data_IF_550624812415
#
_entry.id   IF_550624812415
#
_cell.length_a   1.000
_cell.length_b   1.000
_cell.length_c   1.000
_cell.angle_alpha   90.00
_cell.angle_beta   90.00
_cell.angle_gamma   90.00
#
_symmetry.space_group_name_H-M   'P 1'
#
loop_
_entity.id
_entity.type
_entity.pdbx_description
1 polymer ?
#
# COMPACT_ATOMS: atom_id res chain seq x y z
N UNK A 1 3.66 -15.31 4.97
CA UNK A 1 4.19 -14.21 5.80
C UNK A 1 5.36 -13.86 6.48
N UNK A 2 5.99 -15.15 7.02
CA UNK A 2 7.25 -15.68 7.68
C UNK A 2 8.58 -15.31 6.80
N UNK A 3 8.65 -16.11 5.34
CA UNK A 3 8.93 -15.80 4.03
C UNK A 3 9.34 -14.36 4.22
N UNK A 4 8.16 -13.45 3.93
CA UNK A 4 8.64 -12.70 3.34
C UNK A 4 8.89 -11.26 4.58
N UNK A 5 8.98 -11.86 5.44
CA UNK A 5 9.83 -11.28 7.08
C UNK A 5 11.10 -11.44 6.85
N UNK A 6 11.65 -12.54 6.04
CA UNK A 6 12.62 -12.62 5.91
C UNK A 6 13.57 -12.60 4.59
N UNK A 7 12.78 -12.13 3.76
CA UNK A 7 12.93 -11.88 2.61
C UNK A 7 13.63 -10.20 2.58
N UNK A 8 12.64 -9.85 3.51
CA UNK A 8 13.08 -8.37 3.51
C UNK A 8 13.56 -7.58 4.52
N UNK A 9 14.37 -8.76 5.61
CA UNK A 9 15.12 -8.88 6.50
C UNK A 9 14.87 -8.28 7.87
N UNK A 10 13.19 -8.38 7.88
CA UNK A 10 12.31 -7.89 9.11
C UNK A 10 11.97 -8.65 10.08
N UNK A 11 12.12 -8.51 11.18
CA UNK A 11 11.88 -9.17 12.66
C UNK A 11 10.10 -9.31 12.65
N UNK A 12 9.61 -10.66 12.73
CA UNK A 12 8.49 -11.01 12.85
C UNK A 12 7.60 -10.14 13.49
N UNK A 13 6.58 -9.69 13.01
CA UNK A 13 5.21 -8.77 13.82
C UNK A 13 4.65 -9.68 14.42
N UNK A 14 4.74 -8.89 15.97
CA UNK A 14 3.53 -9.48 16.50
C UNK A 14 1.76 -9.76 15.87
N UNK A 15 1.32 -11.14 16.07
CA UNK A 15 0.45 -11.63 14.89
C UNK A 15 -0.93 -10.60 15.78
N UNK A 16 -1.36 -9.12 15.14
CA UNK A 16 -2.16 -8.72 14.85
C UNK A 16 -3.23 -9.17 13.78
N UNK A 17 -3.34 -10.62 13.27
CA UNK A 17 -4.01 -10.83 12.25
C UNK A 17 -5.71 -10.13 12.50
N UNK A 18 -5.64 -9.31 11.71
CA UNK A 18 -7.02 -8.43 11.38
C UNK A 18 -7.24 -8.86 10.05
N UNK A 19 -8.37 -10.01 10.04
CA UNK A 19 -8.77 -10.09 8.60
C UNK A 19 -9.65 -9.06 7.68
N UNK A 20 -9.84 -7.80 8.19
CA UNK A 20 -10.49 -6.55 7.76
C UNK A 20 -9.87 -5.48 8.08
N UNK A 21 -8.67 -4.45 7.70
CA UNK A 21 -8.26 -3.51 7.81
C UNK A 21 -9.05 -2.17 7.03
N UNK A 22 -9.69 -1.64 7.32
CA UNK A 22 -10.25 -0.53 6.67
C UNK A 22 -9.29 0.54 6.35
N UNK A 23 -9.52 1.44 5.13
CA UNK A 23 -8.93 2.81 5.61
C UNK A 23 -9.69 3.60 6.95
N UNK A 24 -8.31 4.55 7.50
CA UNK A 24 -8.45 5.06 9.07
C UNK A 24 -8.01 3.79 10.19
N UNK A 25 -7.59 2.57 10.08
CA UNK A 25 -7.22 1.77 10.85
C UNK A 25 -5.31 1.83 10.86
N UNK A 26 -4.86 0.87 11.78
CA UNK A 26 -3.60 0.76 11.72
C UNK A 26 -3.01 -0.59 10.90
N UNK A 27 -2.21 -0.21 10.03
CA UNK A 27 -1.32 -1.15 9.41
C UNK A 27 0.10 -0.82 9.59
N UNK A 28 0.59 -2.29 9.26
CA UNK A 28 2.02 -1.92 9.45
C UNK A 28 2.80 -1.86 7.89
N UNK A 29 3.98 -0.74 8.05
CA UNK A 29 4.96 -0.61 7.40
C UNK A 29 5.61 -0.95 7.50
N UNK A 30 6.83 -1.44 6.46
CA UNK A 30 8.36 -1.22 6.63
C UNK A 30 9.48 0.34 5.87
N UNK A 31 10.23 0.32 6.17
CA UNK A 31 10.66 1.70 5.99
C UNK A 31 11.99 1.43 6.91
N UNK A 32 13.10 2.84 6.64
CA UNK A 32 14.44 2.54 6.86
C UNK A 32 14.40 3.56 8.16
N UNK A 33 15.00 3.64 9.42
CA UNK A 33 15.41 4.32 10.19
C UNK A 33 16.90 4.38 10.67
N UNK A 34 17.54 5.41 10.43
CA UNK A 34 19.15 5.29 10.87
C UNK A 34 19.67 4.02 10.16
N UNK A 35 19.28 4.20 8.67
CA UNK A 35 20.04 2.58 8.14
C UNK A 35 19.54 1.77 8.14
N UNK A 36 18.76 1.33 9.25
CA UNK A 36 17.94 0.09 9.24
C UNK A 36 16.34 -0.37 9.12
N UNK A 37 16.64 -1.27 8.03
CA UNK A 37 15.12 -1.85 7.85
C UNK A 37 14.64 -1.80 8.95
N UNK A 38 13.46 -1.22 9.34
CA UNK A 38 12.43 -1.40 10.45
C UNK A 38 10.96 -1.62 10.49
N UNK A 39 10.04 -2.28 11.28
CA UNK A 39 8.99 -2.39 11.18
C UNK A 39 8.03 -1.21 11.88
N UNK A 40 7.12 -0.53 11.44
CA UNK A 40 6.29 0.35 12.33
C UNK A 40 5.01 0.35 12.01
N UNK A 41 3.90 0.60 12.89
CA UNK A 41 2.31 0.60 12.67
C UNK A 41 2.13 2.13 12.04
N UNK A 42 1.72 1.92 11.18
CA UNK A 42 1.11 3.10 10.65
C UNK A 42 -0.47 3.98 10.61
N UNK A 43 -1.13 4.91 10.95
CA UNK A 43 -2.24 5.17 10.46
C UNK A 43 -2.45 5.18 9.31
N UNK A 44 -3.40 4.05 8.32
CA UNK A 44 -3.80 3.94 7.00
C UNK A 44 -4.02 5.26 6.26
N UNK A 45 -3.93 6.43 6.16
CA UNK A 45 -4.48 7.74 6.06
C UNK A 45 -3.30 9.15 6.86
N UNK A 46 -3.06 9.39 4.98
CA UNK A 46 -1.98 9.89 5.26
C UNK A 46 -1.96 11.41 6.06
N UNK A 47 -2.84 12.24 5.87
CA UNK A 47 -3.28 13.64 6.29
C UNK A 47 -4.09 13.49 8.25
N UNK A 48 -3.44 13.79 8.78
CA UNK A 48 -3.85 13.26 10.40
C UNK A 48 -3.98 15.11 10.46
N UNK A 49 -4.77 15.06 11.82
CA UNK A 49 -4.84 16.58 12.30
C UNK A 49 -3.67 17.01 13.59
N UNK A 50 -3.08 17.73 13.37
CA UNK A 50 -1.93 17.67 14.06
C UNK A 50 -2.02 17.73 15.92
N UNK A 51 -2.86 18.04 16.40
CA UNK A 51 -3.73 18.16 17.52
C UNK A 51 -3.45 16.88 18.47
N UNK A 52 -4.84 16.15 17.47
CA UNK A 52 -5.43 15.06 17.81
C UNK A 52 -4.56 13.73 17.39
N UNK A 53 -3.66 13.85 16.85
CA UNK A 53 -3.04 13.16 15.21
C UNK A 53 -4.01 11.53 14.80
N UNK A 54 -4.97 12.40 14.82
CA UNK A 54 -6.24 11.54 14.04
C UNK A 54 -6.04 11.77 12.48
N UNK A 55 -7.56 11.06 11.86
CA UNK A 55 -7.12 10.53 10.07
C UNK A 55 -8.11 11.92 9.98
N UNK A 56 -7.92 12.86 9.28
CA UNK A 56 -8.60 14.22 8.52
C UNK A 56 -9.40 13.70 7.88
N UNK A 57 -10.22 13.43 7.81
CA UNK A 57 -11.33 12.67 6.47
C UNK A 57 -12.21 13.90 6.19
N UNK A 58 -11.70 14.87 6.18
CA UNK A 58 -12.53 15.94 4.86
C UNK A 58 -11.55 15.14 3.74
N UNK A 59 -10.23 14.69 3.60
CA UNK A 59 -10.07 14.38 2.38
C UNK A 59 -9.32 12.79 2.44
N UNK A 60 -9.85 12.47 1.27
CA UNK A 60 -9.59 10.85 1.37
C UNK A 60 -8.24 10.37 0.80
N UNK A 61 -7.27 10.65 2.12
CA UNK A 61 -5.58 10.33 1.96
C UNK A 61 -4.92 8.77 1.93
N UNK A 62 -5.86 7.99 2.21
CA UNK A 62 -5.47 6.87 2.51
C UNK A 62 -4.45 5.80 1.23
N UNK A 63 -5.18 6.76 0.20
CA UNK A 63 -3.91 6.72 -1.24
C UNK A 63 -3.58 7.90 -1.82
N UNK A 64 -2.45 7.33 -2.97
CA UNK A 64 -1.16 8.32 -3.05
C UNK A 64 -1.87 7.85 -4.69
N UNK A 65 -2.15 8.82 -5.62
CA UNK A 65 -2.46 8.76 -7.04
C UNK A 65 -0.83 8.74 -7.78
N UNK A 66 -0.51 8.21 -8.36
CA UNK A 66 0.81 7.72 -9.32
C UNK A 66 1.19 9.17 -9.91
N UNK A 67 -0.15 9.95 -10.98
CA UNK A 67 0.08 11.16 -11.14
C UNK A 67 0.22 12.38 -10.66
N UNK A 68 0.19 12.75 -9.39
CA UNK A 68 0.26 13.12 -8.30
C UNK A 68 2.33 13.36 -7.74
N UNK A 69 3.08 12.18 -8.40
CA UNK A 69 3.87 12.16 -7.26
C UNK A 69 5.27 13.10 -7.60
N UNK A 70 5.01 13.15 -8.93
CA UNK A 70 6.12 13.97 -9.52
C UNK A 70 5.46 15.62 -9.40
N UNK A 71 4.09 16.00 -8.85
CA UNK A 71 3.49 17.80 -9.02
C UNK A 71 4.24 17.81 -8.19
N UNK A 72 4.80 19.36 -7.74
CA UNK A 72 5.52 19.65 -6.61
C UNK A 72 4.91 20.56 -5.71
N UNK A 73 3.59 21.00 -5.98
CA UNK A 73 2.57 20.97 -5.21
C UNK A 73 1.78 20.28 -4.18
N UNK A 74 1.91 18.86 -4.92
CA UNK A 74 1.40 17.70 -3.97
C UNK A 74 1.89 17.49 -2.85
N UNK A 75 1.29 16.80 -1.88
CA UNK A 75 1.50 16.48 -0.28
C UNK A 75 2.13 15.20 -0.68
N UNK A 76 2.41 14.67 -1.91
CA UNK A 76 2.86 13.54 -2.05
C UNK A 76 4.31 13.26 -2.63
N UNK A 77 4.52 15.08 -3.03
CA UNK A 77 6.07 14.84 -3.95
C UNK A 77 7.30 14.92 -2.93
N UNK A 78 7.17 15.36 -1.89
CA UNK A 78 8.63 15.31 -1.07
C UNK A 78 8.45 14.07 -0.38
N UNK A 79 7.64 13.44 0.33
CA UNK A 79 7.21 11.86 0.80
C UNK A 79 7.69 11.00 -0.44
N UNK A 80 7.28 10.96 -1.52
CA UNK A 80 8.04 10.00 -2.68
C UNK A 80 9.53 10.12 -2.79
N UNK A 81 9.89 11.11 -2.93
CA UNK A 81 11.32 11.27 -2.26
C UNK A 81 12.16 10.73 -1.45
N UNK A 82 11.60 10.52 -0.49
CA UNK A 82 11.61 10.68 1.44
C UNK A 82 11.74 9.70 1.69
N UNK A 83 10.31 9.56 2.02
CA UNK A 83 9.33 9.00 2.57
C UNK A 83 8.49 7.75 2.40
N UNK A 84 9.44 6.62 1.20
CA UNK A 84 8.94 5.80 0.75
C UNK A 84 8.94 4.49 2.03
N UNK A 85 7.56 3.76 1.74
CA UNK A 85 7.79 2.29 2.00
C UNK A 85 7.06 1.42 1.72
N UNK A 86 7.21 -0.22 2.31
CA UNK A 86 6.63 -1.34 1.92
C UNK A 86 5.32 -1.55 2.57
N UNK A 87 4.19 -2.18 1.93
CA UNK A 87 2.97 -1.96 2.94
C UNK A 87 2.84 -3.73 2.55
N UNK A 88 2.81 -4.30 3.64
CA UNK A 88 2.94 -6.29 3.47
C UNK A 88 1.67 -6.50 3.50
N UNK A 89 0.83 -6.97 2.84
CA UNK A 89 -0.66 -8.10 2.34
C UNK A 89 -0.79 -9.06 2.34
N UNK A 90 -1.89 -9.85 2.50
CA UNK A 90 -2.04 -11.52 2.27
C UNK A 90 -2.99 -11.45 1.07
N UNK A 91 -4.03 -10.11 1.40
CA UNK A 91 -4.59 -9.84 0.07
C UNK A 91 -5.72 -8.35 0.06
N UNK A 92 -6.34 -8.28 -0.69
CA UNK A 92 -7.16 -6.89 -0.73
C UNK A 92 -8.23 -7.15 -1.45
N UNK A 93 -9.12 -6.23 -1.03
CA UNK A 93 -10.48 -5.91 -1.40
C UNK A 93 -10.31 -5.04 -2.60
N UNK A 94 -11.17 -4.75 -3.74
CA UNK A 94 -11.33 -3.63 -4.59
C UNK A 94 -13.23 -3.95 -4.78
N UNK A 95 -13.96 -2.52 -4.22
CA UNK A 95 -14.92 -2.40 -5.05
C UNK A 95 -15.12 -2.01 -6.37
N UNK A 96 -16.21 -2.69 -7.51
CA UNK A 96 -16.49 -1.90 -8.80
C UNK A 96 -16.66 -0.34 -8.37
N UNK A 97 -17.70 -0.13 -7.37
CA UNK A 97 -17.73 1.27 -7.10
C UNK A 97 -19.46 1.23 -7.19
N UNK A 98 -20.36 0.28 -7.16
CA UNK A 98 -21.89 0.19 -7.10
C UNK A 98 -22.08 -0.11 -5.73
N UNK A 99 -20.93 -0.42 -5.14
CA UNK A 99 -21.24 -0.53 -3.44
C UNK A 99 -22.06 -1.98 -3.32
N UNK A 100 -21.79 -2.84 -4.40
CA UNK A 100 -22.40 -4.47 -4.42
C UNK A 100 -21.34 -5.33 -4.52
N UNK A 101 -20.97 -5.21 -5.80
CA UNK A 101 -19.63 -6.09 -6.46
C UNK A 101 -17.85 -5.88 -5.89
N UNK A 102 -17.83 -6.88 -4.93
CA UNK A 102 -16.70 -6.23 -4.34
C UNK A 102 -15.61 -7.88 -5.05
N UNK A 103 -14.21 -7.72 -4.88
CA UNK A 103 -13.77 -8.31 -5.66
C UNK A 103 -12.00 -8.45 -4.42
N UNK A 104 -11.47 -9.79 -3.87
CA UNK A 104 -10.49 -10.05 -2.94
C UNK A 104 -9.63 -10.59 -4.42
N UNK A 105 -8.70 -9.90 -4.11
CA UNK A 105 -7.31 -10.20 -5.10
C UNK A 105 -6.50 -10.89 -3.83
N UNK A 106 -5.81 -12.13 -4.48
CA UNK A 106 -4.05 -12.08 -3.83
C UNK A 106 -3.65 -12.52 -4.86
N UNK A 107 -2.32 -12.68 -5.03
CA UNK A 107 -0.94 -13.39 -5.39
C UNK A 107 -0.80 -14.52 -4.92
N UNK A 108 -0.55 -15.51 -6.64
CA UNK A 108 -0.43 -16.62 -6.46
C UNK A 108 0.44 -16.94 -5.93
N UNK A 109 0.67 -17.82 -4.47
CA UNK A 109 1.57 -18.38 -4.24
C UNK A 109 2.80 -17.51 -3.47
N UNK A 110 2.30 -15.93 -3.07
CA UNK A 110 3.45 -14.63 -2.55
C UNK A 110 2.19 -14.12 -1.84
N UNK A 111 2.97 -13.61 -1.42
CA UNK A 111 2.59 -12.08 -0.35
C UNK A 111 2.18 -10.49 -1.63
N UNK A 112 1.79 -9.89 -1.25
CA UNK A 112 1.52 -8.93 -1.62
C UNK A 112 2.60 -7.69 -0.87
N UNK A 113 3.36 -7.06 -1.37
CA UNK A 113 3.99 -5.59 -1.27
C UNK A 113 3.48 -4.64 -1.72
N UNK A 114 2.73 -3.61 -1.32
CA UNK A 114 2.43 -2.10 -1.79
C UNK A 114 3.35 -1.03 -1.37
N UNK A 115 3.57 -0.95 -2.48
CA UNK A 115 4.61 0.66 -2.68
C UNK A 115 3.70 1.38 -1.72
N UNK A 116 4.21 2.31 -1.05
CA UNK A 116 3.21 3.48 0.12
C UNK A 116 4.75 4.21 0.21
N UNK A 117 3.31 5.71 0.76
CA UNK A 117 4.01 6.88 1.15
C UNK A 117 3.69 6.58 2.72
N UNK A 118 4.66 7.02 3.72
CA UNK A 118 4.79 7.49 5.06
C UNK A 118 5.18 9.07 5.31
N UNK A 119 4.44 9.31 6.39
CA UNK A 119 4.92 10.65 7.24
C UNK A 119 5.26 10.04 8.75
N UNK A 120 5.90 10.91 9.36
CA UNK A 120 5.94 11.10 10.98
C UNK A 120 5.65 12.37 11.26
N UNK A 121 4.25 12.21 12.31
CA UNK A 121 3.61 13.06 12.65
C UNK A 121 3.67 13.68 14.30
N UNK A 122 4.27 14.62 14.60
CA UNK A 122 4.18 15.22 16.42
C UNK A 122 3.14 15.80 16.78
N UNK A 123 2.52 15.20 17.42
CA UNK A 123 1.93 16.31 18.08
C UNK A 123 2.98 17.26 19.12
N UNK A 124 2.90 18.59 19.18
CA UNK A 124 3.67 19.47 20.06
C UNK A 124 3.61 19.44 20.86
N UNK A 125 2.77 19.29 21.41
CA UNK A 125 2.19 19.58 23.30
C UNK A 125 2.50 18.30 23.91
N UNK A 126 2.49 17.17 23.15
CA UNK A 126 2.42 15.89 24.20
C UNK A 126 3.93 15.34 23.65
N UNK A 127 4.59 15.74 22.72
CA UNK A 127 5.39 15.08 22.02
C UNK A 127 5.27 13.56 21.84
N UNK A 128 3.62 13.00 21.50
CA UNK A 128 3.55 11.77 21.23
C UNK A 128 3.53 11.93 19.46
N UNK A 129 4.05 10.84 18.47
CA UNK A 129 4.75 10.13 17.29
C UNK A 129 3.69 9.09 17.15
N UNK A 130 3.02 9.43 15.59
CA UNK A 130 2.23 8.37 15.23
C UNK A 130 2.91 8.24 13.61
N UNK A 131 2.99 7.50 12.96
CA UNK A 131 3.28 7.35 11.52
C UNK A 131 1.86 7.35 10.69
N UNK A 132 2.00 8.09 9.95
CA UNK A 132 1.05 7.95 8.89
C UNK A 132 1.48 7.16 7.23
N UNK A 133 0.13 6.37 6.83
CA UNK A 133 0.77 5.77 5.56
C UNK A 133 -0.13 6.39 4.85
N UNK A 134 -0.02 6.09 3.02
CA UNK A 134 -1.10 6.00 1.92
C UNK A 134 -0.11 5.12 0.66
N UNK A 135 -1.09 4.07 0.51
CA UNK A 135 -0.61 3.07 -0.69
C UNK A 135 -1.00 4.20 -2.23
N UNK A 136 0.40 3.83 -2.62
CA UNK A 136 0.39 4.05 -4.24
C UNK A 136 -0.40 3.60 -5.54
N UNK A 137 -1.41 4.32 -5.49
CA UNK A 137 -2.21 3.80 -6.89
C UNK A 137 -1.86 4.08 -8.23
N UNK A 138 -2.04 3.26 -9.09
CA UNK A 138 -1.70 3.18 -10.70
C UNK A 138 -3.52 3.50 -11.47
N UNK A 139 -3.06 4.10 -12.63
CA UNK A 139 -4.20 3.95 -13.64
C UNK A 139 -4.89 2.30 -13.56
N UNK A 140 -5.74 1.88 -13.83
CA UNK A 140 -6.67 0.52 -14.26
C UNK A 140 -5.42 -0.17 -15.15
N UNK A 141 -5.59 -1.39 -15.12
CA UNK A 141 -4.94 -2.05 -16.27
C UNK A 141 -6.19 -3.02 -16.84
N UNK A 142 -6.18 -2.05 -18.23
CA UNK A 142 -7.33 -1.89 -19.18
C UNK A 142 -6.72 -3.10 -20.14
N UNK A 143 -7.90 -4.33 -20.36
CA UNK A 143 -9.05 -4.30 -19.75
C UNK A 143 -9.12 -5.17 -18.33
N UNK A 144 -8.58 -5.96 -18.06
CA UNK A 144 -8.54 -7.02 -17.22
C UNK A 144 -9.07 -6.17 -15.73
N UNK A 145 -8.90 -5.13 -15.37
CA UNK A 145 -9.41 -4.81 -14.33
C UNK A 145 -10.58 -3.82 -14.66
N UNK A 146 -10.96 -3.69 -15.73
CA UNK A 146 -12.93 -2.74 -15.68
C UNK A 146 -13.51 -3.43 -14.74
N UNK A 147 -13.75 -4.54 -14.51
CA UNK A 147 -14.44 -5.42 -14.18
C UNK A 147 -14.36 -5.46 -12.07
N UNK A 148 -12.91 -5.43 -12.07
CA UNK A 148 -12.83 -5.47 -10.32
C UNK A 148 -12.67 -3.88 -9.67
N UNK A 149 -11.84 -3.21 -10.64
CA UNK A 149 -12.07 -1.57 -9.79
C UNK A 149 -11.47 -0.55 -11.47
N UNK A 150 -12.72 -0.22 -12.14
CA UNK A 150 -12.17 0.38 -13.30
C UNK A 150 -11.47 2.36 -13.21
N UNK A 151 -11.19 2.09 -11.59
CA UNK A 151 -10.71 3.75 -11.31
C UNK A 151 -9.19 3.32 -11.32
N UNK A 152 -8.45 2.69 -10.57
CA UNK A 152 -7.14 2.51 -10.04
C UNK A 152 -6.97 0.91 -9.73
N UNK A 153 -5.54 0.86 -9.86
CA UNK A 153 -5.10 -0.40 -9.10
C UNK A 153 -3.87 -0.20 -8.32
N UNK A 154 -3.60 -0.50 -7.29
CA UNK A 154 -2.94 -0.42 -6.00
C UNK A 154 -0.78 -0.59 -7.10
N UNK A 155 -0.49 -0.04 -6.18
CA UNK A 155 1.02 0.16 -6.86
C UNK A 155 2.15 -1.36 -5.99
N UNK A 156 1.79 -2.50 -6.51
CA UNK A 156 2.50 -3.64 -6.03
C UNK A 156 4.19 -3.97 -6.37
N UNK A 157 4.82 -4.30 -5.35
CA UNK A 157 6.23 -4.26 -5.48
C UNK A 157 6.63 -5.77 -6.10
N UNK A 158 7.76 -5.95 -6.55
CA UNK A 158 8.26 -7.03 -6.47
C UNK A 158 9.15 -7.37 -5.42
N UNK A 159 8.99 -7.73 -4.20
CA UNK A 159 10.05 -7.90 -3.03
C UNK A 159 10.90 -8.93 -3.36
N UNK A 160 11.17 -10.10 -4.08
CA UNK A 160 12.00 -10.80 -4.55
C UNK A 160 13.27 -9.59 -5.19
N UNK A 161 12.63 -8.89 -5.90
CA UNK A 161 14.03 -7.97 -6.41
C UNK A 161 14.94 -7.15 -5.21
N UNK A 162 15.37 -7.73 -4.67
CA UNK A 162 16.68 -7.23 -4.00
C UNK A 162 16.65 -5.57 -4.20
N UNK A 163 17.32 -5.52 -5.56
CA UNK A 163 17.73 -4.07 -5.98
C UNK A 163 16.67 -3.26 -5.99
N UNK A 164 15.74 -3.57 -6.36
CA UNK A 164 14.50 -2.74 -6.36
C UNK A 164 14.00 -2.46 -4.76
N UNK A 165 13.79 -3.41 -3.91
CA UNK A 165 13.81 -3.13 -2.61
C UNK A 165 14.57 -2.26 -2.12
N UNK A 166 15.97 -1.81 -1.81
CA UNK A 166 16.72 -1.48 -1.48
C UNK A 166 17.13 0.26 -2.09
N UNK A 167 16.63 0.18 -3.60
CA UNK A 167 16.68 1.41 -3.96
C UNK A 167 15.20 2.19 -3.55
N UNK A 168 14.10 1.41 -2.95
CA UNK A 168 12.70 1.81 -2.61
C UNK A 168 12.88 2.51 -1.58
N UNK A 169 13.31 1.78 -0.33
CA UNK A 169 13.21 2.30 0.89
C UNK A 169 14.43 2.91 1.21
N UNK A 170 15.35 3.64 0.18
CA UNK A 170 16.49 4.68 0.29
C UNK A 170 15.96 5.82 -0.02
N UNK A 171 16.49 6.35 1.91
CA UNK A 171 15.48 8.28 1.72
C UNK A 171 16.80 8.64 1.14
N UNK A 172 17.93 8.53 0.88
CA UNK A 172 18.45 9.01 -0.08
C UNK A 172 18.86 9.34 -1.59
N UNK A 173 17.95 8.04 -1.79
CA UNK A 173 17.83 8.08 -3.16
C UNK A 173 17.02 8.86 -4.06
N UNK A 174 17.15 10.04 -4.26
CA UNK A 174 16.23 11.04 -5.03
C UNK A 174 16.30 11.04 -6.75
N UNK A 175 16.74 10.54 -7.08
CA UNK A 175 16.16 10.05 -8.68
C UNK A 175 15.14 9.41 -8.41
N UNK A 176 14.12 9.34 -8.35
CA UNK A 176 12.74 8.82 -8.65
C UNK A 176 12.04 8.79 -9.49
N UNK A 177 12.21 9.62 -10.90
CA UNK A 177 12.10 9.33 -12.04
C UNK A 177 12.79 7.82 -12.33
N UNK A 178 13.57 7.30 -11.98
CA UNK A 178 13.87 5.69 -12.53
C UNK A 178 12.51 4.69 -11.99
N UNK A 179 12.00 5.33 -11.09
CA UNK A 179 10.53 4.61 -10.88
C UNK A 179 8.92 4.90 -12.05
N UNK A 180 9.62 5.68 -12.89
CA UNK A 180 8.27 6.07 -13.84
C UNK A 180 7.80 4.63 -14.35
N UNK A 181 8.86 3.58 -15.02
CA UNK A 181 8.36 2.49 -15.48
C UNK A 181 7.74 1.22 -14.11
N UNK A 182 7.92 1.79 -12.89
CA UNK A 182 7.12 0.80 -11.90
C UNK A 182 5.69 1.33 -11.79
N UNK A 183 5.76 2.76 -12.03
CA UNK A 183 4.04 3.30 -11.80
C UNK A 183 3.26 3.36 -12.98
N UNK A 184 3.88 2.03 -14.41
CA UNK A 184 2.56 1.83 -15.28
C UNK A 184 1.99 0.50 -15.18
N UNK A 185 0.78 0.39 -14.96
CA UNK A 185 -0.21 -1.06 -14.84
C UNK A 185 0.29 -2.13 -15.38
N UNK A 186 0.69 -3.19 -14.46
CA UNK A 186 1.22 -4.19 -14.72
C UNK A 186 0.94 -5.67 -13.89
N UNK A 187 0.67 -6.59 -14.53
CA UNK A 187 0.63 -7.74 -13.69
C UNK A 187 2.14 -8.36 -13.25
N UNK A 188 2.40 -8.20 -11.97
CA UNK A 188 3.75 -8.43 -11.29
C UNK A 188 3.94 -10.44 -11.23
N UNK A 189 3.25 -10.54 -10.55
CA UNK A 189 2.91 -12.25 -10.56
C UNK A 189 1.07 -12.68 -11.06
N UNK A 190 0.71 -13.62 -10.93
CA UNK A 190 -0.29 -14.03 -11.68
C UNK A 190 -1.25 -13.61 -9.92
N UNK A 191 -2.48 -13.37 -10.66
CA UNK A 191 -3.52 -13.08 -9.45
C UNK A 191 -4.73 -13.52 -9.06
N UNK A 192 -4.97 -13.90 -8.12
CA UNK A 192 -6.13 -15.12 -7.70
C UNK A 192 -7.39 -13.90 -7.76
N UNK A 193 -8.37 -13.55 -8.11
CA UNK A 193 -9.31 -12.66 -8.11
C UNK A 193 -10.66 -13.71 -7.71
N UNK A 194 -11.36 -13.22 -6.68
CA UNK A 194 -12.60 -14.32 -5.81
C UNK A 194 -13.09 -12.88 -5.51
N UNK A 195 -15.12 -13.04 -6.46
CA UNK A 195 -15.96 -12.59 -6.00
C UNK A 195 -16.26 -12.42 -4.39
N UNK A 196 -16.76 -11.82 -3.99
CA UNK A 196 -17.04 -12.02 -2.09
C UNK A 196 -18.40 -11.29 -2.09
N UNK A 197 -18.82 -11.68 -1.46
CA UNK A 197 -20.19 -10.78 -0.59
C UNK A 197 -20.19 -9.29 0.07
N UNK A 198 -19.22 -9.49 0.97
CA UNK A 198 -18.69 -8.00 1.48
C UNK A 198 -17.47 -8.00 1.56
N UNK A 199 -16.58 -7.01 1.63
CA UNK A 199 -15.36 -6.73 2.71
C UNK A 199 -15.23 -7.44 3.87
N UNK A 200 -16.44 -7.21 4.84
CA UNK A 200 -15.99 -7.63 6.09
C UNK A 200 -16.26 -8.89 6.63
N UNK A 201 -16.44 -9.78 5.51
CA UNK A 201 -16.99 -11.40 5.45
C UNK A 201 -16.30 -12.69 4.59
N UNK A 202 -15.92 -11.87 3.61
CA UNK A 202 -14.77 -12.32 2.79
C UNK A 202 -15.39 -13.97 2.08
N UNK A 203 -16.79 -13.89 2.05
CA UNK A 203 -17.15 -15.01 1.65
C UNK A 203 -17.12 -14.90 0.17
N UNK A 204 -16.55 -16.09 -0.64
CA UNK A 204 -16.67 -16.30 -2.08
C UNK A 204 -18.26 -16.87 -2.80
N UNK A 205 -19.17 -16.02 -3.87
CA UNK A 205 -19.96 -16.13 -4.12
C UNK A 205 -20.06 -16.51 -5.76
N UNK A 206 -19.01 -16.31 -6.02
CA UNK A 206 -18.41 -17.34 -7.50
C UNK A 206 -17.68 -17.90 -7.51
N UNK A 207 -16.74 -18.50 -8.26
CA UNK A 207 -15.62 -18.89 -8.78
C UNK A 207 -14.23 -17.90 -9.04
N UNK A 208 -13.59 -18.46 -8.72
CA UNK A 208 -12.19 -17.37 -8.91
C UNK A 208 -11.76 -17.70 -10.52
N UNK A 209 -11.21 -16.22 -10.43
CA UNK A 209 -10.57 -16.14 -12.06
C UNK A 209 -8.90 -16.02 -11.67
N UNK A 210 -8.09 -16.44 -12.59
CA UNK A 210 -6.60 -15.62 -12.96
C UNK A 210 -6.56 -14.39 -13.96
N UNK A 211 -6.19 -13.64 -13.72
CA UNK A 211 -5.31 -12.75 -14.06
C UNK A 211 -4.04 -12.95 -14.47
N UNK A 212 -3.43 -13.20 -15.43
CA UNK A 212 -2.03 -13.87 -15.88
C UNK A 212 -1.17 -12.68 -16.42
N UNK A 213 0.33 -12.48 -15.96
CA UNK A 213 1.65 -11.74 -16.46
C UNK A 213 1.54 -11.66 -17.63
#
# INVERSE_FOLDING_TARGET
MQWLCETLGIRIFSNQQSHDIAPGAKIAIVHIVNGERIVSEAMWWFLLYHETLKPNYKYASFNSRSDKLFTKRSITYTPFRESRCIIPASAFVEGLGDKETYHKVELEGSAITFGGLYKENINRETGEVVYSASIITLPPLVPQWNDIHPKSMPLMLDFEDDALVEKWLDPEFKDVEEFEQLLEPRVQKPMIVTKIDKPSKWNPIEDSFMILK
#
